data_IF_857424781535
#
_entry.id   IF_857424781535
#
_cell.length_a   1.000
_cell.length_b   1.000
_cell.length_c   1.000
_cell.angle_alpha   90.00
_cell.angle_beta   90.00
_cell.angle_gamma   90.00
#
_symmetry.space_group_name_H-M   'P 1'
#
loop_
_entity.id
_entity.type
_entity.pdbx_description
1 polymer ?
#
# COMPACT_ATOMS: atom_id res chain seq x y z
N UNK A 1 -18.42 -31.09 -3.48
CA UNK A 1 -17.86 -30.45 -3.88
C UNK A 1 -18.13 -29.21 -5.40
N UNK A 2 -19.26 -28.03 -5.19
CA UNK A 2 -19.62 -27.29 -5.92
C UNK A 2 -18.03 -26.27 -6.07
N UNK A 3 -17.68 -26.40 -7.51
CA UNK A 3 -16.62 -25.50 -7.54
C UNK A 3 -17.11 -24.25 -7.68
N UNK A 4 -16.84 -23.39 -6.87
CA UNK A 4 -16.78 -21.90 -6.90
C UNK A 4 -16.52 -21.22 -8.34
N UNK A 5 -17.49 -20.89 -9.45
CA UNK A 5 -17.17 -20.09 -10.67
C UNK A 5 -16.52 -19.15 -9.97
N UNK A 6 -15.64 -18.08 -11.11
CA UNK A 6 -14.94 -16.99 -10.69
C UNK A 6 -16.06 -16.00 -10.93
N UNK A 7 -17.33 -16.39 -11.15
CA UNK A 7 -18.13 -14.98 -11.17
C UNK A 7 -18.67 -14.68 -9.71
N UNK A 8 -18.80 -16.23 -8.78
CA UNK A 8 -19.38 -15.86 -7.54
C UNK A 8 -18.30 -15.22 -6.60
N UNK A 9 -17.36 -14.68 -6.82
CA UNK A 9 -16.17 -14.27 -6.03
C UNK A 9 -16.37 -12.68 -5.46
N UNK A 10 -16.84 -12.49 -4.74
CA UNK A 10 -16.46 -10.86 -4.27
C UNK A 10 -14.79 -10.67 -4.16
N UNK A 11 -14.04 -10.02 -4.82
CA UNK A 11 -12.65 -9.71 -5.60
C UNK A 11 -12.47 -8.29 -4.91
N UNK A 12 -11.55 -8.83 -3.61
CA UNK A 12 -10.80 -7.40 -3.17
C UNK A 12 -9.28 -7.37 -3.54
N UNK A 13 -9.12 -6.05 -3.56
CA UNK A 13 -7.49 -5.32 -3.54
C UNK A 13 -7.26 -4.51 -2.33
N UNK A 14 -6.04 -4.66 -1.65
CA UNK A 14 -5.81 -4.03 -0.82
C UNK A 14 -4.34 -2.98 -1.63
N UNK A 15 -4.33 -1.32 -1.53
CA UNK A 15 -3.67 -0.28 -1.85
C UNK A 15 -2.79 0.03 -0.98
N UNK A 16 -1.51 0.40 -0.89
CA UNK A 16 -1.10 0.88 0.32
C UNK A 16 -0.14 1.90 -0.57
N UNK A 17 -0.89 3.30 -0.16
CA UNK A 17 -0.98 4.46 -0.79
C UNK A 17 -1.78 5.16 -2.03
N UNK A 18 -3.25 4.88 -1.41
CA UNK A 18 -4.13 4.40 -3.08
C UNK A 18 -4.75 6.24 -3.37
N UNK A 19 -3.96 7.32 -2.13
CA UNK A 19 -4.78 8.64 -2.23
C UNK A 19 -4.15 9.06 -3.88
N UNK A 20 -3.11 9.15 -4.41
CA UNK A 20 -2.57 9.74 -5.18
C UNK A 20 -1.88 8.54 -6.27
N UNK A 21 -1.00 9.27 -7.29
CA UNK A 21 0.19 8.86 -7.84
C UNK A 21 -0.47 7.67 -8.49
N UNK A 22 0.27 6.24 -8.34
CA UNK A 22 0.37 5.56 -9.42
C UNK A 22 -0.52 4.79 -8.60
N UNK A 23 -0.28 4.06 -7.18
CA UNK A 23 -1.86 3.63 -6.78
C UNK A 23 -2.84 4.21 -6.57
N UNK A 24 -3.48 5.27 -6.98
CA UNK A 24 -4.74 5.91 -7.20
C UNK A 24 -5.03 5.64 -8.40
N UNK A 25 -4.47 5.39 -9.71
CA UNK A 25 -4.97 4.99 -11.01
C UNK A 25 -4.59 3.49 -11.08
N UNK A 26 -4.07 2.70 -10.41
CA UNK A 26 -3.98 1.46 -9.85
C UNK A 26 -5.42 0.98 -9.53
N UNK A 27 -5.70 2.00 -8.21
CA UNK A 27 -7.27 1.38 -7.43
C UNK A 27 -8.33 1.68 -8.63
N UNK A 28 -8.07 2.43 -9.06
CA UNK A 28 -9.06 3.11 -10.14
C UNK A 28 -9.57 1.99 -11.37
N UNK A 29 -8.23 1.16 -12.14
CA UNK A 29 -8.33 0.27 -13.14
C UNK A 29 -8.58 -1.07 -12.58
N UNK A 30 -8.19 -1.44 -10.70
CA UNK A 30 -8.65 -2.33 -10.86
C UNK A 30 -10.14 -2.19 -10.11
N UNK A 31 -10.77 -1.02 -9.68
CA UNK A 31 -12.63 -1.17 -9.84
C UNK A 31 -13.16 -1.10 -10.63
N UNK A 32 -12.43 -0.31 -11.92
CA UNK A 32 -13.18 -0.94 -13.54
C UNK A 32 -13.18 -2.55 -13.75
N UNK A 33 -11.95 -3.31 -13.20
CA UNK A 33 -12.10 -4.41 -13.46
C UNK A 33 -13.19 -5.46 -12.03
N UNK A 34 -13.91 -4.10 -11.67
CA UNK A 34 -14.74 -5.57 -10.84
C UNK A 34 -14.50 -5.53 -9.23
N UNK A 35 -13.01 -5.03 -8.88
CA UNK A 35 -13.03 -5.17 -7.63
C UNK A 35 -13.02 -4.00 -6.82
N UNK A 36 -13.45 -4.73 -5.89
CA UNK A 36 -13.45 -3.51 -4.42
C UNK A 36 -12.17 -3.56 -3.86
N UNK A 37 -12.42 -2.20 -2.90
CA UNK A 37 -10.69 -1.61 -2.71
C UNK A 37 -10.85 -1.31 -0.80
N UNK A 38 -9.54 -2.22 -0.69
CA UNK A 38 -9.06 -1.61 0.41
C UNK A 38 -8.08 -0.62 0.22
N UNK A 39 -7.95 0.90 0.94
CA UNK A 39 -7.27 1.98 0.20
C UNK A 39 -6.59 2.44 2.11
N UNK A 40 -5.15 2.63 1.89
CA UNK A 40 -4.22 2.66 2.88
C UNK A 40 -3.50 4.12 2.42
N UNK A 41 -3.77 5.08 2.91
CA UNK A 41 -2.78 6.68 3.27
C UNK A 41 -2.78 7.21 4.20
N UNK A 42 -1.61 8.09 3.50
CA UNK A 42 -1.78 9.21 5.33
C UNK A 42 -1.80 10.46 4.83
N UNK A 43 -2.98 11.40 4.33
CA UNK A 43 -3.54 12.49 4.67
C UNK A 43 -3.82 13.52 5.24
N UNK A 44 -3.41 14.75 5.41
CA UNK A 44 -3.78 15.78 6.16
C UNK A 44 -4.16 16.58 5.80
N UNK A 45 -5.42 17.74 5.93
CA UNK A 45 -6.20 18.81 5.56
C UNK A 45 -6.62 18.44 4.46
N UNK A 46 -6.31 19.15 3.22
CA UNK A 46 -7.34 19.19 1.72
C UNK A 46 -6.66 17.90 0.74
N UNK A 47 -5.54 17.37 1.15
CA UNK A 47 -5.19 15.72 0.59
C UNK A 47 -6.38 14.87 1.22
N UNK A 48 -6.52 14.68 2.65
CA UNK A 48 -7.51 13.85 3.25
C UNK A 48 -8.71 14.14 2.32
N UNK A 49 -9.31 15.48 1.92
CA UNK A 49 -10.69 15.44 1.37
C UNK A 49 -10.64 14.84 0.11
N UNK A 50 -9.71 14.92 -0.53
CA UNK A 50 -9.14 14.26 -1.98
C UNK A 50 -9.43 13.03 -2.18
N UNK A 51 -8.75 12.15 -1.14
CA UNK A 51 -8.99 10.88 -1.11
C UNK A 51 -10.29 10.34 -0.63
N UNK A 52 -10.79 10.87 0.42
CA UNK A 52 -12.57 10.48 0.63
C UNK A 52 -13.37 11.07 -0.83
N UNK A 53 -13.07 11.78 -1.51
CA UNK A 53 -13.39 12.15 -2.92
C UNK A 53 -12.98 10.70 -4.08
N UNK A 54 -12.01 10.51 -4.04
CA UNK A 54 -11.53 9.17 -4.67
C UNK A 54 -12.28 8.00 -4.29
N UNK A 55 -12.14 8.10 -3.12
CA UNK A 55 -13.11 6.89 -2.31
C UNK A 55 -14.05 6.67 -3.17
N UNK A 56 -15.23 8.08 -2.87
CA UNK A 56 -16.62 8.23 -3.16
C UNK A 56 -16.31 8.08 -5.27
N UNK A 57 -15.83 8.39 -5.55
CA UNK A 57 -15.20 7.76 -6.74
C UNK A 57 -15.54 6.31 -7.62
N UNK A 58 -14.98 5.44 -6.44
CA UNK A 58 -14.81 4.15 -6.51
C UNK A 58 -16.09 3.85 -6.36
N UNK A 59 -16.83 4.13 -5.76
CA UNK A 59 -18.35 3.45 -5.31
C UNK A 59 -19.39 4.05 -6.56
N UNK A 60 -19.14 5.21 -7.23
CA UNK A 60 -20.03 5.66 -8.28
C UNK A 60 -19.55 4.00 -9.72
N UNK A 61 -18.32 3.44 -9.26
CA UNK A 61 -18.36 2.46 -10.33
C UNK A 61 -19.18 1.10 -10.19
N UNK A 62 -19.37 1.26 -8.60
CA UNK A 62 -20.32 0.03 -8.53
C UNK A 62 -19.50 -0.87 -7.98
N UNK A 63 -18.37 -0.52 -6.88
CA UNK A 63 -17.68 -1.70 -6.35
C UNK A 63 -17.58 -1.06 -4.52
N UNK A 64 -17.31 -1.77 -3.97
CA UNK A 64 -17.05 -1.01 -2.17
C UNK A 64 -15.63 -0.81 -2.18
N UNK A 65 -15.82 0.53 -1.33
CA UNK A 65 -14.16 1.15 -1.31
C UNK A 65 -14.17 1.41 0.50
N UNK A 66 -13.57 0.92 0.94
CA UNK A 66 -12.74 1.40 2.35
C UNK A 66 -11.68 1.54 2.34
N UNK A 67 -11.55 3.16 2.91
CA UNK A 67 -10.25 3.95 3.27
C UNK A 67 -10.40 3.95 4.35
N UNK A 68 -8.37 3.59 4.84
CA UNK A 68 -7.91 3.79 6.12
C UNK A 68 -7.11 5.06 6.03
N UNK A 69 -7.23 6.33 6.66
CA UNK A 69 -6.29 6.86 7.06
C UNK A 69 -5.34 6.82 7.79
N UNK A 70 -4.06 6.20 7.71
CA UNK A 70 -2.90 5.72 8.75
C UNK A 70 -1.63 5.40 8.09
N UNK A 71 -0.50 5.59 8.86
CA UNK A 71 0.72 5.33 8.39
C UNK A 71 0.68 3.50 8.25
N UNK A 72 1.28 3.44 7.17
CA UNK A 72 1.71 1.52 6.44
C UNK A 72 2.57 1.09 7.64
N UNK A 73 3.51 1.70 7.97
CA UNK A 73 4.22 1.25 8.70
C UNK A 73 3.96 1.78 10.47
N UNK A 74 2.58 1.37 10.99
CA UNK A 74 2.09 1.59 12.48
C UNK A 74 2.06 0.14 12.62
N UNK A 75 2.63 -0.30 13.09
CA UNK A 75 1.66 -2.01 13.21
C UNK A 75 0.51 -1.87 14.18
N UNK A 76 -0.10 -0.93 15.28
CA UNK A 76 -0.96 -1.01 15.75
C UNK A 76 -2.42 -0.39 15.05
N UNK A 77 -1.81 0.50 13.95
CA UNK A 77 -2.67 0.36 12.97
C UNK A 77 -3.21 -0.37 11.70
N UNK A 78 -2.03 -1.38 11.77
CA UNK A 78 -1.91 -2.29 10.40
C UNK A 78 -3.06 -3.13 11.13
N UNK A 79 -2.66 -3.67 12.17
CA UNK A 79 -3.11 -4.98 12.89
C UNK A 79 -5.04 -4.60 13.33
N UNK A 80 -5.47 -2.98 13.09
CA UNK A 80 -6.69 -2.82 13.12
C UNK A 80 -7.58 -2.78 11.91
N UNK A 81 -6.61 -2.48 10.81
CA UNK A 81 -7.00 -2.61 9.48
C UNK A 81 -7.44 -4.20 9.19
N UNK A 82 -6.36 -4.98 9.69
CA UNK A 82 -6.35 -6.56 9.32
C UNK A 82 -7.51 -7.05 9.87
N UNK A 83 -7.67 -6.32 11.40
CA UNK A 83 -9.00 -7.00 11.90
C UNK A 83 -10.49 -6.54 11.23
N UNK A 84 -10.27 -5.39 10.61
CA UNK A 84 -11.61 -5.24 9.76
C UNK A 84 -11.61 -5.57 8.60
N UNK A 85 -10.57 -5.64 7.69
CA UNK A 85 -10.44 -6.99 6.49
C UNK A 85 -11.53 -8.66 7.18
N UNK A 86 -10.86 -8.76 7.98
CA UNK A 86 -11.10 -10.10 8.69
C UNK A 86 -12.92 -10.26 8.89
N UNK A 87 -13.38 -9.44 9.54
CA UNK A 87 -14.80 -8.82 9.71
C UNK A 87 -14.92 -9.16 8.46
N UNK A 88 -15.02 -8.47 7.34
CA UNK A 88 -15.48 -8.29 6.13
C UNK A 88 -15.36 -9.97 5.61
N UNK A 89 -14.20 -10.79 5.90
CA UNK A 89 -14.16 -11.46 5.26
C UNK A 89 -15.11 -12.86 6.27
N UNK A 90 -15.02 -12.59 7.47
CA UNK A 90 -16.17 -13.56 8.05
C UNK A 90 -17.73 -13.26 7.90
N UNK A 91 -18.28 -11.87 7.41
CA UNK A 91 -19.37 -12.00 6.88
C UNK A 91 -19.75 -12.35 5.58
N UNK A 92 -19.05 -12.29 4.47
CA UNK A 92 -19.02 -12.86 3.54
C UNK A 92 -18.42 -14.21 3.11
N UNK A 93 -18.67 -15.18 2.74
CA UNK A 93 -17.79 -16.51 2.40
C UNK A 93 -17.18 -16.23 0.74
N UNK A 94 -17.96 -15.22 0.87
CA UNK A 94 -17.40 -15.07 -1.45
C UNK A 94 -16.47 -14.20 -1.62
N UNK A 95 -15.85 -13.33 -0.08
CA UNK A 95 -14.98 -12.08 -0.32
C UNK A 95 -13.54 -13.10 -0.22
N UNK A 96 -12.58 -12.47 -1.05
CA UNK A 96 -11.18 -13.33 -1.66
C UNK A 96 -10.29 -11.74 -1.80
N UNK A 97 -9.56 -11.87 -0.99
CA UNK A 97 -8.20 -10.64 -0.87
C UNK A 97 -7.64 -10.97 -1.95
N UNK A 98 -7.42 -10.86 -3.24
CA UNK A 98 -6.59 -11.35 -4.48
C UNK A 98 -5.62 -10.53 -4.72
N UNK A 99 -5.22 -9.18 -4.38
CA UNK A 99 -4.57 -7.97 -5.22
C UNK A 99 -3.98 -7.54 -3.99
N UNK A 100 -2.27 -7.56 -3.85
CA UNK A 100 -1.99 -6.57 -2.85
C UNK A 100 -1.18 -5.69 -3.56
N UNK A 101 -1.04 -3.94 -3.07
CA UNK A 101 -0.44 -3.10 -3.90
C UNK A 101 0.33 -2.52 -3.27
N UNK A 102 2.21 -2.53 -3.41
CA UNK A 102 2.56 -1.39 -2.56
C UNK A 102 2.86 -0.43 -3.21
N UNK A 103 2.42 0.91 -3.31
CA UNK A 103 2.82 1.86 -3.82
C UNK A 103 2.90 3.45 -3.32
N UNK A 104 3.94 2.99 -2.23
CA UNK A 104 4.43 4.07 -0.86
C UNK A 104 5.55 5.20 -1.38
N UNK A 105 5.54 6.16 -1.63
CA UNK A 105 6.60 6.84 -2.22
C UNK A 105 6.67 8.31 -0.89
N UNK A 106 6.44 7.55 0.22
CA UNK A 106 6.78 8.58 1.55
C UNK A 106 8.26 8.70 1.94
N UNK A 107 9.21 9.32 1.04
CA UNK A 107 10.26 9.30 1.60
C UNK A 107 11.01 10.39 1.91
N UNK A 108 12.69 10.36 2.33
CA UNK A 108 13.45 11.81 2.73
C UNK A 108 14.26 11.83 1.73
N UNK A 109 14.05 12.67 1.16
CA UNK A 109 15.22 13.44 0.00
C UNK A 109 16.65 14.61 0.50
N UNK A 110 17.43 13.73 0.66
CA UNK A 110 18.78 14.53 0.98
C UNK A 110 19.82 14.27 0.49
N UNK A 111 21.00 14.72 1.07
CA UNK A 111 22.36 14.15 1.11
C UNK A 111 22.92 13.13 1.94
N UNK A 112 23.39 12.39 1.97
CA UNK A 112 24.26 11.67 3.25
C UNK A 112 25.48 12.20 4.21
N UNK A 113 25.96 13.04 3.16
CA UNK A 113 27.06 14.06 3.10
C UNK A 113 27.20 15.51 2.52
N UNK A 114 27.04 16.50 3.19
CA UNK A 114 27.48 18.03 3.13
C UNK A 114 27.96 18.71 3.76
N UNK A 115 28.85 19.92 3.49
CA UNK A 115 29.85 20.98 4.09
C UNK A 115 29.18 21.30 5.30
N UNK A 116 27.76 21.89 4.91
CA UNK A 116 26.65 22.08 6.25
C UNK A 116 25.58 21.05 6.32
N UNK A 117 26.15 20.72 7.60
CA UNK A 117 25.61 19.61 8.39
C UNK A 117 24.15 19.31 8.59
N UNK A 118 23.71 20.49 8.80
CA UNK A 118 22.18 20.58 8.83
C UNK A 118 21.52 20.27 7.81
N UNK A 119 21.78 19.89 6.55
CA UNK A 119 21.53 19.45 5.47
C UNK A 119 21.21 17.86 4.99
N UNK A 120 22.70 17.37 5.65
CA UNK A 120 22.54 16.23 5.47
C UNK A 120 21.33 15.39 6.27
N UNK A 121 20.99 13.86 5.62
CA UNK A 121 19.77 13.53 6.14
C UNK A 121 20.02 12.85 7.81
N UNK A 122 19.03 13.02 8.44
CA UNK A 122 19.28 12.36 9.92
C UNK A 122 19.19 11.12 10.17
N UNK A 123 19.33 9.80 11.15
CA UNK A 123 19.07 8.93 11.27
C UNK A 123 17.77 8.46 11.03
N UNK A 124 16.48 9.08 12.05
CA UNK A 124 14.98 8.82 11.97
C UNK A 124 14.22 9.24 10.62
N UNK A 125 15.36 10.14 9.44
CA UNK A 125 14.41 10.25 7.86
C UNK A 125 15.17 9.36 7.23
N UNK A 126 16.32 8.30 7.85
CA UNK A 126 16.64 7.32 6.58
C UNK A 126 15.98 5.73 7.30
N UNK A 127 15.77 5.67 8.46
CA UNK A 127 15.24 4.92 9.31
C UNK A 127 13.65 4.75 8.87
N UNK A 128 12.77 5.94 8.62
CA UNK A 128 11.67 6.04 8.54
C UNK A 128 10.93 5.69 6.91
N UNK A 129 12.48 6.33 6.30
CA UNK A 129 12.38 5.37 4.88
C UNK A 129 12.22 4.33 4.83
N UNK A 130 13.16 3.60 4.63
CA UNK A 130 13.15 2.35 4.99
C UNK A 130 12.13 1.38 4.86
N UNK A 131 11.62 2.10 6.33
CA UNK A 131 10.53 1.40 6.97
C UNK A 131 8.91 1.86 6.11
N UNK A 132 8.90 2.95 5.64
CA UNK A 132 8.04 3.21 4.96
C UNK A 132 7.61 2.82 3.71
N UNK A 133 8.91 2.88 3.07
CA UNK A 133 9.22 2.47 1.67
C UNK A 133 9.47 0.94 0.90
N UNK A 134 10.09 0.23 2.24
CA UNK A 134 10.43 -0.87 1.64
C UNK A 134 9.77 -1.99 2.79
N UNK A 135 10.67 -1.98 4.39
CA UNK A 135 9.69 -3.45 5.28
C UNK A 135 8.65 -2.97 5.47
N UNK A 136 7.89 -2.08 5.08
CA UNK A 136 5.99 -2.12 5.33
C UNK A 136 5.98 -3.39 4.33
N UNK A 137 5.71 -3.79 3.23
CA UNK A 137 5.37 -4.77 2.49
C UNK A 137 5.67 -5.76 2.82
N UNK A 138 6.58 -6.15 3.82
CA UNK A 138 6.82 -7.49 4.04
C UNK A 138 6.26 -7.51 5.48
N UNK A 139 5.68 -6.34 6.26
CA UNK A 139 5.05 -6.54 7.56
C UNK A 139 3.50 -6.88 6.91
N UNK A 140 3.13 -5.79 5.63
CA UNK A 140 1.66 -6.32 5.38
C UNK A 140 1.11 -7.45 4.89
N UNK A 141 2.12 -8.08 3.84
CA UNK A 141 2.15 -9.26 3.56
C UNK A 141 2.24 -10.62 4.47
N UNK A 142 3.14 -10.62 5.74
CA UNK A 142 3.39 -11.29 7.02
C UNK A 142 1.77 -11.29 8.07
N UNK A 143 1.51 -10.07 7.93
CA UNK A 143 0.03 -9.91 8.88
C UNK A 143 -1.07 -10.34 8.28
N UNK A 144 -1.22 -10.01 6.80
CA UNK A 144 -2.53 -10.71 5.70
C UNK A 144 -2.11 -12.45 5.52
N UNK A 145 -1.35 -12.87 5.42
CA UNK A 145 -0.22 -14.34 5.48
C UNK A 145 -1.23 -15.24 7.09
N UNK A 146 -0.50 -14.41 8.07
CA UNK A 146 -0.91 -15.33 9.20
C UNK A 146 -2.65 -15.07 9.86
N UNK A 147 -3.05 -14.02 9.18
CA UNK A 147 -4.31 -13.75 9.61
C UNK A 147 -5.72 -14.91 8.51
N UNK A 148 -4.50 -15.68 7.37
CA UNK A 148 -5.41 -16.71 6.16
C UNK A 148 -5.99 -15.73 5.43
N UNK A 149 -5.77 -14.46 4.64
CA UNK A 149 -6.48 -13.07 4.19
C UNK A 149 -6.26 -13.68 2.66
N UNK A 150 -4.68 -13.84 2.51
CA UNK A 150 -4.50 -14.12 0.88
C UNK A 150 -5.08 -15.22 0.42
N UNK A 151 -5.99 -14.96 -0.36
CA UNK A 151 -6.25 -16.36 -1.27
C UNK A 151 -4.83 -16.96 -2.34
N UNK A 152 -5.65 -18.31 -2.11
CA UNK A 152 -4.57 -19.14 -2.96
C UNK A 152 -4.62 -18.31 -4.49
N UNK A 153 -3.46 -18.03 -4.99
CA UNK A 153 -2.80 -17.56 -6.19
C UNK A 153 -3.13 -15.51 -5.96
N UNK A 154 -3.10 -15.72 -4.60
CA UNK A 154 -2.78 -13.97 -4.61
C UNK A 154 -1.88 -13.52 -5.09
N UNK A 155 -1.86 -12.16 -6.07
CA UNK A 155 -0.87 -11.33 -6.05
C UNK A 155 -0.46 -10.39 -5.49
N UNK A 156 1.18 -9.68 -5.08
CA UNK A 156 1.78 -8.89 -4.24
C UNK A 156 2.61 -8.33 -5.88
N UNK A 157 2.27 -6.77 -5.71
CA UNK A 157 3.04 -6.29 -6.87
C UNK A 157 3.52 -4.99 -5.62
N UNK A 158 5.07 -4.32 -6.04
CA UNK A 158 5.12 -3.12 -5.13
C UNK A 158 6.13 -2.59 -6.40
N UNK A 159 5.59 -0.90 -6.58
CA UNK A 159 6.31 0.08 -7.12
C UNK A 159 7.85 0.48 -7.08
N UNK A 160 8.84 0.10 -7.36
CA UNK A 160 9.57 0.08 -7.01
C UNK A 160 10.68 1.61 -7.96
N UNK A 161 11.48 1.77 -8.45
CA UNK A 161 12.32 3.32 -8.99
C UNK A 161 13.74 2.35 -9.59
N UNK A 162 13.96 3.54 -10.76
CA UNK A 162 15.30 3.27 -10.94
C UNK A 162 16.43 3.63 -9.96
N UNK A 163 16.04 4.05 -9.00
CA UNK A 163 16.65 5.05 -7.89
C UNK A 163 17.64 3.12 -7.46
N UNK A 164 17.05 2.37 -7.88
CA UNK A 164 17.49 1.10 -7.02
C UNK A 164 18.30 0.25 -7.73
N UNK A 165 18.82 1.10 -9.19
CA UNK A 165 20.22 0.32 -10.07
C UNK A 165 21.11 1.63 -10.08
N UNK A 166 20.46 2.80 -9.83
CA UNK A 166 20.84 4.02 -10.24
C UNK A 166 21.47 5.05 -9.23
N UNK A 167 22.57 5.58 -8.80
CA UNK A 167 22.94 6.31 -8.05
C UNK A 167 22.71 7.89 -8.10
N UNK A 168 21.28 8.17 -7.76
CA UNK A 168 20.74 9.67 -7.72
C UNK A 168 20.87 10.84 -6.82
N UNK A 169 21.43 12.19 -7.44
CA UNK A 169 21.85 12.77 -6.36
C UNK A 169 20.77 12.96 -5.39
N UNK A 170 21.25 13.27 -4.10
CA UNK A 170 20.40 13.11 -2.59
C UNK A 170 19.00 12.48 -2.53
N UNK A 171 19.08 10.94 -3.80
CA UNK A 171 17.75 10.23 -3.56
C UNK A 171 18.22 8.80 -2.70
N UNK A 172 19.87 8.88 -2.47
CA UNK A 172 19.96 7.75 -1.51
C UNK A 172 19.57 6.70 -0.73
N UNK A 173 18.65 7.81 0.52
CA UNK A 173 17.88 6.98 0.93
C UNK A 173 16.78 5.92 0.52
N UNK A 174 15.85 6.79 -0.79
CA UNK A 174 14.68 6.03 -1.41
C UNK A 174 15.38 5.17 -2.34
N UNK A 175 17.09 5.43 -2.68
CA UNK A 175 17.27 4.10 -3.55
C UNK A 175 17.05 3.30 -2.87
N UNK A 176 18.11 2.62 -1.65
CA UNK A 176 18.75 1.62 -0.66
C UNK A 176 16.97 1.37 -0.12
N UNK A 177 15.81 1.67 0.14
CA UNK A 177 14.95 1.67 0.70
C UNK A 177 14.04 0.60 -0.63
N UNK A 178 14.41 1.17 -2.07
CA UNK A 178 13.47 0.58 -3.53
C UNK A 178 14.39 -0.95 -3.75
N UNK A 179 15.55 -0.83 -3.61
CA UNK A 179 16.94 -1.85 -3.60
C UNK A 179 16.41 -2.88 -2.66
N UNK A 180 16.23 -2.84 -1.37
CA UNK A 180 15.45 -3.59 -0.32
C UNK A 180 14.22 -4.34 -0.36
N UNK A 181 13.50 -3.23 -1.06
CA UNK A 181 11.85 -3.46 -1.69
C UNK A 181 11.89 -4.82 -2.81
N UNK A 182 12.99 -4.37 -3.82
CA UNK A 182 12.87 -5.32 -4.66
C UNK A 182 13.94 -6.79 -4.22
N UNK A 183 14.45 -6.87 -3.29
CA UNK A 183 15.19 -7.94 -2.65
C UNK A 183 14.21 -8.56 -1.70
N UNK A 184 13.37 -8.14 -1.47
CA UNK A 184 11.68 -9.06 -0.51
C UNK A 184 10.96 -9.66 -1.14
#
# INVERSE_FOLDING_TARGET
>A
MSKTTIADRNLWAIVLGVSSGFGKEVALELAKSGYNIYGVHLDTGPAREKAEQFRQTLETIGVTAKFFNANAADDTKRAQIIEEINKDRQADPHHVLRVVIHSLAFGAIGPFFDEDTSKMLKKKQIEMTMDVMANSLIYWVQDLFIAKLLAENSRIFAMTSIGSERAILSYGAVSAAKAALEAY
#
